data_IF_423648403803
#
_entry.id   IF_423648403803
#
_cell.length_a   1.000
_cell.length_b   1.000
_cell.length_c   1.000
_cell.angle_alpha   90.00
_cell.angle_beta   90.00
_cell.angle_gamma   90.00
#
_symmetry.space_group_name_H-M   'P 1'
#
loop_
_entity.id
_entity.type
_entity.pdbx_description
1 polymer ?
#
# COMPACT_ATOMS: atom_id res chain seq x y z
N UNK A 1 -26.30 34.33 24.35
CA UNK A 1 -25.54 33.04 23.63
C UNK A 1 -25.33 31.96 24.59
N UNK A 2 -25.75 30.74 24.35
CA UNK A 2 -25.11 29.62 24.92
C UNK A 2 -23.57 29.60 24.95
N UNK A 3 -23.19 29.80 26.21
CA UNK A 3 -21.87 29.72 26.63
C UNK A 3 -21.10 28.45 26.01
N UNK A 4 -20.99 27.99 25.04
CA UNK A 4 -20.53 26.44 24.41
C UNK A 4 -19.25 26.07 23.39
N UNK A 5 -18.94 27.49 22.89
CA UNK A 5 -18.13 27.36 22.03
C UNK A 5 -17.24 28.52 21.33
N UNK A 6 -16.94 28.91 23.04
CA UNK A 6 -15.47 30.09 23.33
C UNK A 6 -14.41 29.13 23.67
N UNK A 7 -13.52 29.67 22.44
CA UNK A 7 -12.25 29.08 22.63
C UNK A 7 -11.00 29.33 24.15
N UNK A 8 -10.48 28.53 23.98
CA UNK A 8 -9.44 29.19 25.34
C UNK A 8 -8.31 29.43 24.83
N UNK A 9 -8.01 29.39 23.88
CA UNK A 9 -6.36 29.66 23.40
C UNK A 9 -6.50 30.27 22.17
N UNK A 10 -5.67 31.36 21.92
CA UNK A 10 -5.25 31.79 20.28
C UNK A 10 -3.71 31.21 19.26
N UNK A 11 -4.30 30.72 18.58
CA UNK A 11 -3.05 30.71 17.39
C UNK A 11 -2.68 32.19 16.96
N UNK A 12 -1.26 32.53 16.41
CA UNK A 12 -1.05 33.56 15.24
C UNK A 12 -1.03 33.17 13.96
N UNK A 13 -2.35 33.48 13.25
CA UNK A 13 -1.86 32.70 11.72
C UNK A 13 -0.88 34.20 11.35
N UNK A 14 0.25 33.66 9.78
CA UNK A 14 0.85 33.89 9.58
C UNK A 14 -0.05 35.31 8.45
N UNK A 15 -1.21 34.89 7.50
CA UNK A 15 -1.97 35.34 6.85
C UNK A 15 -3.62 34.93 7.09
N UNK A 16 -4.66 35.90 7.17
CA UNK A 16 -6.15 35.45 7.29
C UNK A 16 -6.48 35.25 6.14
N UNK A 17 -7.57 34.15 5.83
CA UNK A 17 -8.48 34.02 5.16
C UNK A 17 -9.36 34.72 4.59
N UNK A 18 -9.75 35.74 5.40
CA UNK A 18 -10.97 36.25 5.51
C UNK A 18 -11.63 37.06 4.73
N UNK A 19 -12.46 37.52 4.19
CA UNK A 19 -12.75 37.74 2.99
C UNK A 19 -13.69 39.56 3.34
N UNK A 20 -13.47 40.62 2.81
CA UNK A 20 -15.04 41.52 2.81
C UNK A 20 -15.87 41.24 2.55
N UNK A 21 -16.87 41.79 3.43
CA UNK A 21 -18.58 41.25 3.04
C UNK A 21 -19.00 41.77 1.19
N UNK A 22 -18.42 42.28 0.62
CA UNK A 22 -18.35 43.14 -0.73
C UNK A 22 -18.01 42.04 -1.73
N UNK A 23 -17.12 40.83 -1.16
CA UNK A 23 -16.38 39.96 -2.20
C UNK A 23 -17.01 38.44 -1.38
N UNK A 24 -17.85 38.40 -0.31
CA UNK A 24 -18.00 37.35 -0.17
C UNK A 24 -18.94 36.29 -0.94
N UNK A 25 -18.66 35.48 -1.84
CA UNK A 25 -19.22 34.80 -2.30
C UNK A 25 -19.72 33.52 -2.09
N UNK A 26 -19.13 32.46 -0.51
CA UNK A 26 -19.19 31.73 -0.40
C UNK A 26 -19.84 31.80 1.09
N UNK A 27 -20.98 32.49 1.60
CA UNK A 27 -21.72 33.14 2.94
C UNK A 27 -21.58 31.80 4.08
N UNK A 28 -21.51 30.40 3.50
CA UNK A 28 -21.61 29.03 4.34
C UNK A 28 -19.90 28.91 4.74
N UNK A 29 -18.92 29.24 4.26
CA UNK A 29 -17.49 29.02 4.48
C UNK A 29 -16.78 30.55 4.87
N UNK A 30 -17.02 31.27 4.15
CA UNK A 30 -16.69 32.89 4.41
C UNK A 30 -16.19 33.08 6.01
N UNK A 31 -15.09 33.86 6.20
CA UNK A 31 -15.26 34.37 7.56
C UNK A 31 -14.87 36.17 7.09
N UNK A 32 -15.75 36.97 7.63
CA UNK A 32 -16.22 38.11 7.15
C UNK A 32 -15.40 39.22 7.93
N UNK A 33 -13.94 39.98 7.23
CA UNK A 33 -13.31 40.80 7.85
C UNK A 33 -13.97 41.50 8.80
N UNK A 34 -15.22 41.97 8.45
CA UNK A 34 -16.06 42.78 9.37
C UNK A 34 -16.25 42.24 10.88
N UNK A 35 -16.52 41.20 11.01
CA UNK A 35 -16.19 40.31 12.26
C UNK A 35 -15.31 40.13 12.93
N UNK A 36 -14.19 40.33 11.97
CA UNK A 36 -12.41 40.44 13.09
C UNK A 36 -12.03 41.37 13.61
N UNK A 37 -11.99 41.60 14.88
CA UNK A 37 -11.74 42.68 15.48
C UNK A 37 -10.07 42.40 15.98
N UNK A 38 -9.93 41.38 16.35
CA UNK A 38 -8.39 40.81 16.76
C UNK A 38 -8.57 39.13 16.77
N UNK A 39 -7.01 39.02 17.11
CA UNK A 39 -6.66 37.86 16.55
C UNK A 39 -7.58 36.43 17.13
N UNK A 40 -8.48 36.55 18.38
CA UNK A 40 -8.96 36.14 19.06
C UNK A 40 -10.52 35.84 18.88
N UNK A 41 -11.06 37.25 17.30
CA UNK A 41 -12.41 37.08 16.94
C UNK A 41 -11.87 36.06 15.72
N UNK A 42 -11.08 36.13 14.86
CA UNK A 42 -10.39 35.46 13.80
C UNK A 42 -10.67 34.06 13.81
N UNK A 43 -9.67 33.84 15.40
CA UNK A 43 -9.62 32.46 15.90
C UNK A 43 -11.03 31.50 16.64
N UNK A 44 -11.52 32.79 16.86
CA UNK A 44 -12.93 32.06 17.40
C UNK A 44 -14.07 31.82 16.26
N UNK A 45 -14.20 32.73 15.14
CA UNK A 45 -15.14 32.24 14.07
C UNK A 45 -14.38 31.41 13.28
N UNK A 46 -13.13 30.68 13.13
CA UNK A 46 -12.55 29.79 12.68
C UNK A 46 -13.46 28.70 13.41
N UNK A 47 -12.97 28.22 14.56
CA UNK A 47 -13.13 27.15 15.74
C UNK A 47 -15.23 27.03 15.66
N UNK A 48 -15.83 28.31 15.33
CA UNK A 48 -17.07 28.40 15.67
C UNK A 48 -18.06 27.53 14.21
N UNK A 49 -17.14 27.87 13.19
CA UNK A 49 -17.65 27.73 11.96
C UNK A 49 -17.36 26.21 11.61
N UNK A 50 -16.13 25.14 12.27
CA UNK A 50 -15.86 23.83 11.80
C UNK A 50 -16.85 23.28 13.01
N UNK A 51 -17.66 24.05 14.04
CA UNK A 51 -18.56 23.38 15.14
C UNK A 51 -20.07 23.08 14.47
N UNK A 52 -20.49 24.59 13.77
CA UNK A 52 -21.76 24.60 13.46
C UNK A 52 -21.55 24.23 11.94
N UNK A 53 -20.89 23.67 10.96
CA UNK A 53 -20.56 23.62 9.78
C UNK A 53 -21.54 21.77 9.70
N UNK A 54 -22.38 21.68 8.74
CA UNK A 54 -22.58 20.19 8.33
C UNK A 54 -21.56 19.16 8.25
N UNK A 55 -21.66 18.30 8.81
CA UNK A 55 -20.41 17.42 9.06
C UNK A 55 -19.37 17.04 7.25
N UNK A 56 -20.86 16.68 6.38
CA UNK A 56 -20.23 16.38 5.14
C UNK A 56 -19.68 17.74 4.45
N UNK A 57 -19.96 19.17 5.08
CA UNK A 57 -19.18 19.96 3.88
C UNK A 57 -17.63 20.58 4.83
N UNK A 58 -17.23 19.96 5.76
CA UNK A 58 -16.24 20.25 6.60
C UNK A 58 -14.96 20.25 5.17
N UNK A 59 -14.80 19.18 4.40
CA UNK A 59 -13.69 19.22 3.39
C UNK A 59 -13.25 20.69 2.50
N UNK A 60 -14.93 21.03 2.13
CA UNK A 60 -14.91 21.82 1.23
C UNK A 60 -14.59 23.10 1.73
N UNK A 61 -15.21 23.64 3.10
CA UNK A 61 -14.47 24.44 4.05
C UNK A 61 -13.22 24.62 4.39
N UNK A 62 -12.52 23.29 4.18
CA UNK A 62 -11.06 23.64 4.29
C UNK A 62 -10.26 23.77 3.05
N UNK A 63 -10.99 23.33 1.98
CA UNK A 63 -10.33 23.44 0.42
C UNK A 63 -10.86 25.25 0.14
N UNK A 64 -11.82 26.00 0.86
CA UNK A 64 -12.16 27.18 0.40
C UNK A 64 -10.67 28.11 0.93
N UNK A 65 -10.80 28.05 2.02
CA UNK A 65 -9.79 29.08 2.66
C UNK A 65 -8.34 29.00 2.93
N UNK A 66 -7.41 27.01 1.65
CA UNK A 66 -6.27 27.50 0.84
C UNK A 66 -6.27 27.66 -0.28
N UNK A 67 -7.41 28.08 -0.59
CA UNK A 67 -7.50 28.87 -2.21
C UNK A 67 -7.29 30.74 -1.68
N UNK A 68 -7.50 31.26 -0.55
CA UNK A 68 -8.01 32.11 0.16
C UNK A 68 -6.18 32.96 0.49
N UNK A 69 -5.20 32.03 0.53
CA UNK A 69 -3.89 32.05 1.17
C UNK A 69 -2.74 31.72 0.28
N UNK A 70 -1.54 32.99 0.56
CA UNK A 70 -0.85 32.02 -0.18
C UNK A 70 0.08 31.00 0.07
N UNK A 71 0.02 31.06 1.57
CA UNK A 71 0.54 29.25 1.67
C UNK A 71 -0.14 28.67 2.77
N UNK A 72 -1.10 28.19 2.13
CA UNK A 72 -2.29 27.22 2.73
C UNK A 72 -1.26 25.97 3.57
N UNK A 73 -0.55 26.10 3.34
CA UNK A 73 0.02 24.91 4.19
C UNK A 73 0.45 25.27 5.67
N UNK A 74 1.49 26.56 5.40
CA UNK A 74 1.65 27.21 6.97
C UNK A 74 -0.21 27.36 7.68
N UNK A 75 -1.02 27.96 6.98
CA UNK A 75 -2.56 27.93 7.42
C UNK A 75 -2.80 27.25 8.01
N UNK A 76 -2.99 25.68 6.93
CA UNK A 76 -3.46 24.48 7.69
C UNK A 76 -2.76 24.10 8.93
N UNK A 77 -1.60 24.05 8.73
CA UNK A 77 -0.87 23.86 9.94
C UNK A 77 -1.06 24.54 11.61
N UNK A 78 -1.54 26.39 11.16
CA UNK A 78 -1.93 26.97 12.18
C UNK A 78 -3.21 26.56 12.96
N UNK A 79 -4.17 26.22 11.70
CA UNK A 79 -5.59 25.39 11.93
C UNK A 79 -5.81 24.68 12.85
N UNK A 80 -4.37 23.52 12.37
CA UNK A 80 -4.54 21.95 13.09
C UNK A 80 -4.18 22.54 14.68
N UNK A 81 -2.70 23.14 14.81
CA UNK A 81 -2.83 23.65 16.23
C UNK A 81 -4.05 24.12 16.81
N UNK A 82 -4.69 25.21 16.05
CA UNK A 82 -5.82 26.28 16.79
C UNK A 82 -6.75 24.98 17.47
N UNK A 83 -7.09 23.69 16.50
CA UNK A 83 -8.05 22.47 17.50
C UNK A 83 -7.20 22.26 18.38
N UNK A 84 -6.02 21.44 18.34
CA UNK A 84 -5.18 21.03 19.48
C UNK A 84 -5.33 21.57 20.67
N UNK A 85 -4.89 22.96 20.41
CA UNK A 85 -5.46 24.07 21.84
C UNK A 85 -6.53 23.98 22.35
N UNK A 86 -7.73 23.56 21.46
CA UNK A 86 -9.06 23.95 21.82
C UNK A 86 -9.48 22.78 21.63
N UNK A 87 -9.17 21.27 22.15
CA UNK A 87 -9.96 20.10 22.14
C UNK A 87 -10.95 19.62 22.77
N UNK A 88 -10.83 20.55 24.24
CA UNK A 88 -11.75 20.39 25.23
C UNK A 88 -13.07 21.41 24.87
N UNK A 89 -13.32 21.79 23.31
CA UNK A 89 -14.74 22.77 22.62
C UNK A 89 -15.41 20.98 21.89
N UNK A 90 -14.41 20.17 22.22
CA UNK A 90 -14.77 18.83 20.86
C UNK A 90 -15.42 17.75 21.92
N UNK A 91 -15.28 17.99 23.25
CA UNK A 91 -15.47 16.92 24.69
C UNK A 91 -17.00 15.89 24.09
N UNK A 92 -17.81 16.89 23.16
CA UNK A 92 -18.69 15.76 23.59
C UNK A 92 -18.78 14.89 22.06
N UNK A 93 -19.41 13.79 22.93
CA UNK A 93 -19.15 12.44 21.32
C UNK A 93 -19.75 12.49 20.04
N UNK A 94 -20.35 13.32 19.84
CA UNK A 94 -20.43 14.05 18.26
C UNK A 94 -19.71 14.98 17.95
N UNK A 95 -18.88 15.58 19.15
CA UNK A 95 -18.07 16.90 18.60
C UNK A 95 -16.21 16.05 18.13
N UNK A 96 -16.33 15.33 18.67
CA UNK A 96 -14.83 14.33 18.92
C UNK A 96 -14.96 13.49 17.54
N UNK A 97 -15.72 13.07 17.02
CA UNK A 97 -15.87 12.37 15.83
C UNK A 97 -15.34 13.50 14.43
N UNK A 98 -15.99 15.18 14.54
CA UNK A 98 -16.08 16.10 14.06
C UNK A 98 -14.36 16.26 14.22
N UNK A 99 -13.92 16.63 15.23
CA UNK A 99 -12.29 16.94 15.21
C UNK A 99 -11.74 15.99 14.67
N UNK A 100 -11.88 14.40 15.09
CA UNK A 100 -10.79 13.98 14.26
C UNK A 100 -11.01 13.44 12.76
N UNK A 101 -12.44 14.04 12.20
CA UNK A 101 -12.73 13.98 10.56
C UNK A 101 -11.62 15.66 10.05
N UNK A 102 -11.91 16.55 11.03
CA UNK A 102 -10.69 18.01 10.63
C UNK A 102 -9.49 17.40 10.59
N UNK A 103 -8.81 16.38 11.79
CA UNK A 103 -7.31 16.06 11.27
C UNK A 103 -7.21 15.25 10.13
N UNK A 104 -7.81 14.55 9.97
CA UNK A 104 -8.00 13.53 8.64
C UNK A 104 -8.12 14.40 7.71
N UNK A 105 -9.03 15.46 6.87
CA UNK A 105 -8.88 16.38 6.13
C UNK A 105 -7.69 17.14 6.05
N UNK A 106 -7.06 17.76 6.98
CA UNK A 106 -6.03 18.36 7.36
C UNK A 106 -4.74 17.61 6.64
N UNK A 107 -4.49 16.48 7.41
CA UNK A 107 -3.31 15.50 6.81
C UNK A 107 -3.64 15.22 5.19
N UNK A 108 -4.62 15.07 4.68
CA UNK A 108 -4.86 14.40 3.32
C UNK A 108 -4.86 15.93 2.18
N UNK A 109 -5.06 17.10 2.62
CA UNK A 109 -4.52 18.16 1.97
C UNK A 109 -3.66 18.38 2.08
N UNK A 110 -2.67 18.59 3.57
CA UNK A 110 -1.61 18.39 3.71
C UNK A 110 -0.54 18.12 2.69
N UNK A 111 -0.90 16.85 2.05
CA UNK A 111 -0.80 16.08 1.00
C UNK A 111 -0.83 16.20 -0.34
N UNK A 112 -1.94 16.66 -0.29
CA UNK A 112 -2.45 17.07 -1.94
C UNK A 112 -0.89 18.32 -2.43
N UNK A 113 -1.38 19.40 -1.40
CA UNK A 113 -0.84 20.60 -1.61
C UNK A 113 1.13 20.64 -1.53
N UNK A 114 1.60 19.40 -1.06
CA UNK A 114 2.96 19.38 -0.93
C UNK A 114 3.48 18.53 -1.91
N UNK A 115 2.60 17.65 -2.74
CA UNK A 115 2.37 17.05 -4.52
C UNK A 115 2.83 18.58 -4.94
N UNK A 116 1.75 19.34 -4.94
CA UNK A 116 1.77 20.73 -6.17
C UNK A 116 2.66 21.30 -5.59
N UNK A 117 3.44 21.50 -4.36
CA UNK A 117 4.48 22.60 -4.35
C UNK A 117 5.91 21.99 -4.65
N UNK A 118 5.62 20.31 -4.29
CA UNK A 118 7.32 19.58 -4.79
C UNK A 118 6.75 19.51 -6.56
N UNK A 119 5.46 19.95 -7.43
CA UNK A 119 6.24 20.35 -8.59
C UNK A 119 6.63 21.72 -9.22
N UNK A 120 6.25 22.80 -8.09
CA UNK A 120 6.39 23.81 -8.45
C UNK A 120 8.06 24.62 -7.88
N UNK A 121 8.57 23.61 -7.07
CA UNK A 121 9.78 23.85 -5.98
C UNK A 121 10.75 23.75 -6.41
N UNK A 122 11.35 22.89 -7.59
CA UNK A 122 12.32 22.63 -8.31
C UNK A 122 12.51 23.75 -9.53
N UNK A 123 13.87 24.32 -8.78
CA UNK A 123 14.76 25.05 -9.96
C UNK A 123 14.67 24.69 -10.89
N UNK A 124 13.77 25.12 -11.95
CA UNK A 124 13.05 24.79 -13.68
C UNK A 124 14.72 24.33 -13.96
N UNK A 125 15.05 23.22 -14.42
CA UNK A 125 16.49 22.40 -14.73
C UNK A 125 16.38 23.31 -16.28
N UNK A 126 17.73 23.73 -17.01
CA UNK A 126 18.01 24.15 -18.13
C UNK A 126 17.17 23.75 -19.26
N UNK A 127 16.67 24.38 -20.50
CA UNK A 127 15.85 23.80 -21.41
C UNK A 127 16.06 22.92 -22.27
N UNK A 128 17.54 22.48 -21.94
CA UNK A 128 17.92 21.27 -22.63
C UNK A 128 17.70 19.86 -22.14
N UNK A 129 17.26 19.98 -21.20
CA UNK A 129 16.78 18.72 -20.33
C UNK A 129 15.65 18.62 -20.12
N UNK A 130 13.85 19.63 -20.74
CA UNK A 130 13.01 19.69 -20.78
C UNK A 130 12.25 19.21 -21.76
N UNK A 131 11.99 18.29 -22.05
CA UNK A 131 11.38 17.58 -23.35
C UNK A 131 10.30 18.42 -23.74
N UNK A 132 9.24 18.52 -22.99
CA UNK A 132 8.16 19.51 -22.86
C UNK A 132 7.63 20.54 -21.89
N UNK A 133 6.65 21.37 -21.87
CA UNK A 133 6.14 22.30 -21.22
C UNK A 133 4.58 22.40 -21.29
N UNK A 134 3.60 22.85 -19.89
CA UNK A 134 2.87 23.08 -20.24
C UNK A 134 2.58 24.69 -19.18
N UNK A 135 1.26 25.09 -18.96
CA UNK A 135 1.43 25.83 -18.22
C UNK A 135 1.41 25.78 -16.52
N UNK A 136 0.80 24.78 -16.14
CA UNK A 136 1.07 23.88 -14.92
C UNK A 136 2.10 23.11 -14.43
N UNK A 137 3.08 22.47 -15.79
CA UNK A 137 4.45 22.02 -15.32
C UNK A 137 5.43 21.65 -16.63
N UNK A 138 6.60 21.33 -16.15
CA UNK A 138 7.39 21.02 -17.54
C UNK A 138 7.66 19.10 -16.99
N UNK A 139 8.01 18.72 -18.23
CA UNK A 139 7.95 17.15 -18.31
C UNK A 139 9.98 17.23 -18.26
N UNK A 140 10.98 16.70 -17.99
CA UNK A 140 11.86 15.73 -17.97
C UNK A 140 12.00 14.48 -17.73
N UNK A 141 12.25 13.54 -19.04
CA UNK A 141 12.60 12.50 -18.90
C UNK A 141 13.73 12.46 -18.12
N UNK A 142 14.86 12.96 -18.05
CA UNK A 142 15.79 12.84 -17.47
C UNK A 142 15.97 13.06 -16.08
N UNK A 143 14.98 13.52 -15.02
CA UNK A 143 14.31 14.14 -13.76
C UNK A 143 13.90 12.47 -13.50
N UNK A 144 13.02 11.92 -14.16
CA UNK A 144 11.91 11.09 -14.05
C UNK A 144 12.64 9.71 -14.19
N UNK A 145 14.09 9.35 -15.16
CA UNK A 145 14.60 8.55 -14.85
C UNK A 145 15.75 8.44 -13.66
N UNK A 146 16.40 9.43 -13.06
CA UNK A 146 17.14 9.24 -12.27
C UNK A 146 16.15 9.33 -10.91
N UNK A 147 15.07 9.34 -10.99
CA UNK A 147 14.15 9.09 -9.44
C UNK A 147 13.68 8.10 -9.68
N UNK A 148 13.23 7.11 -11.17
CA UNK A 148 13.05 5.56 -11.28
C UNK A 148 14.11 4.50 -10.93
N UNK A 149 15.27 4.90 -11.16
CA UNK A 149 16.80 4.48 -10.89
C UNK A 149 16.86 4.15 -9.09
N UNK A 150 16.37 5.36 -8.80
CA UNK A 150 16.11 5.49 -7.04
C UNK A 150 14.87 4.22 -6.30
N UNK A 151 14.65 4.02 -7.23
CA UNK A 151 12.85 3.23 -6.50
C UNK A 151 13.93 1.55 -6.29
N UNK A 152 13.41 0.89 -5.79
CA UNK A 152 13.16 -0.72 -5.71
C UNK A 152 12.92 -1.54 -5.72
N UNK A 153 11.54 -1.25 -6.23
CA UNK A 153 10.39 -1.75 -6.55
C UNK A 153 10.12 -1.58 -7.99
N UNK A 154 10.08 -3.00 -8.56
CA UNK A 154 9.78 -2.84 -10.32
C UNK A 154 8.40 -2.47 -10.75
N UNK A 155 7.38 -2.78 -9.52
CA UNK A 155 5.68 -2.40 -9.94
C UNK A 155 5.87 -0.90 -9.91
N UNK A 156 6.37 -0.49 -8.51
CA UNK A 156 6.36 0.79 -8.60
C UNK A 156 6.73 1.89 -9.37
N UNK A 157 7.97 1.20 -10.36
CA UNK A 157 8.86 2.03 -11.18
C UNK A 157 7.68 2.10 -12.33
N UNK A 158 6.99 0.90 -12.72
CA UNK A 158 6.42 0.66 -13.99
C UNK A 158 4.72 1.77 -13.65
N UNK A 159 4.31 1.39 -12.59
CA UNK A 159 3.22 2.28 -11.99
C UNK A 159 3.73 4.38 -12.07
N UNK A 160 5.10 4.36 -11.56
CA UNK A 160 5.38 5.72 -11.69
C UNK A 160 5.04 6.55 -13.29
N UNK A 161 6.06 5.54 -13.81
CA UNK A 161 6.40 5.99 -15.39
C UNK A 161 5.08 5.92 -15.98
N UNK A 162 4.26 4.93 -15.65
CA UNK A 162 2.64 5.09 -16.85
C UNK A 162 2.09 6.21 -16.10
N UNK A 163 1.64 6.97 -14.85
CA UNK A 163 1.40 7.92 -14.47
C UNK A 163 1.75 9.22 -14.98
N UNK A 164 2.82 9.43 -15.01
CA UNK A 164 3.76 10.32 -15.93
C UNK A 164 3.50 10.06 -17.54
N UNK A 165 3.54 9.14 -17.90
CA UNK A 165 3.61 9.24 -19.54
C UNK A 165 2.06 9.52 -19.25
N UNK A 166 0.63 9.19 -18.29
CA UNK A 166 -0.25 9.88 -18.85
C UNK A 166 -1.03 11.23 -18.59
N UNK A 167 -0.25 11.93 -17.77
CA UNK A 167 -0.18 12.93 -16.82
C UNK A 167 0.27 14.04 -18.32
N UNK A 168 1.36 13.54 -18.84
CA UNK A 168 1.83 14.09 -20.44
C UNK A 168 1.24 13.97 -21.20
N UNK A 169 0.44 13.21 -21.34
CA UNK A 169 -0.24 12.73 -22.99
C UNK A 169 -1.58 13.36 -22.66
N UNK A 170 -2.23 13.63 -21.92
CA UNK A 170 -3.89 14.37 -21.35
C UNK A 170 -3.37 16.01 -20.68
N UNK A 171 -1.62 16.24 -20.87
CA UNK A 171 -1.21 18.11 -20.78
C UNK A 171 -1.76 18.13 -21.95
N UNK A 172 -2.41 19.89 -21.72
CA UNK A 172 -2.35 20.88 -22.99
C UNK A 172 -1.11 21.54 -23.07
N UNK A 173 0.17 20.48 -24.01
CA UNK A 173 1.32 20.97 -24.32
C UNK A 173 1.35 22.29 -24.76
N UNK A 174 2.07 23.62 -24.65
CA UNK A 174 2.56 24.37 -25.08
C UNK A 174 4.27 24.62 -25.53
N UNK A 175 4.79 23.53 -25.07
CA UNK A 175 6.64 23.68 -25.94
C UNK A 175 7.00 22.20 -26.01
N UNK A 176 6.98 21.86 -27.06
CA UNK A 176 7.91 20.44 -27.32
C UNK A 176 9.58 21.14 -27.64
N UNK A 177 10.73 20.31 -26.89
CA UNK A 177 11.67 20.71 -27.15
C UNK A 177 12.43 19.51 -28.37
N UNK A 178 12.37 20.10 -29.82
CA UNK A 178 12.75 19.16 -31.26
C UNK A 178 14.16 18.87 -31.19
N UNK A 179 15.12 18.73 -30.08
CA UNK A 179 16.38 18.39 -30.07
C UNK A 179 16.37 16.76 -29.00
N UNK A 180 15.11 16.88 -28.26
CA UNK A 180 15.28 15.73 -27.05
C UNK A 180 14.00 14.65 -27.79
N UNK A 181 13.65 13.25 -27.63
CA UNK A 181 13.55 12.45 -28.09
C UNK A 181 11.77 12.87 -27.38
N UNK A 182 10.68 12.31 -27.50
CA UNK A 182 9.10 12.31 -27.17
C UNK A 182 9.04 11.68 -25.41
N UNK A 183 8.55 13.01 -24.90
CA UNK A 183 8.65 12.43 -23.08
C UNK A 183 7.74 10.93 -23.32
N UNK A 184 6.69 10.97 -23.90
CA UNK A 184 5.83 9.53 -23.98
C UNK A 184 6.54 8.36 -24.19
N UNK A 185 7.13 8.62 -25.68
CA UNK A 185 8.53 7.85 -25.81
C UNK A 185 9.06 6.69 -25.01
N UNK A 186 9.58 7.84 -24.45
CA UNK A 186 10.95 7.38 -23.39
C UNK A 186 10.15 6.61 -22.43
N UNK A 187 8.82 7.08 -21.74
CA UNK A 187 8.13 6.72 -20.82
C UNK A 187 8.17 4.74 -20.88
N UNK A 188 7.51 4.91 -22.38
CA UNK A 188 7.24 3.71 -22.59
C UNK A 188 8.05 2.65 -23.07
N UNK A 189 9.30 3.74 -23.22
CA UNK A 189 11.03 2.41 -23.80
C UNK A 189 11.43 2.31 -22.16
N UNK A 190 11.01 2.36 -21.29
CA UNK A 190 12.11 2.59 -19.99
C UNK A 190 10.74 1.73 -18.88
N UNK A 191 9.14 1.89 -19.54
CA UNK A 191 8.65 0.35 -18.69
C UNK A 191 9.03 -0.67 -19.88
N UNK A 192 9.14 -0.95 -21.41
CA UNK A 192 9.06 -2.36 -21.58
C UNK A 192 10.64 -2.44 -21.41
N UNK A 193 11.55 -1.88 -20.38
CA UNK A 193 13.42 -2.32 -20.37
C UNK A 193 13.06 -2.99 -19.10
N UNK A 194 11.68 -1.91 -18.31
CA UNK A 194 11.65 -2.93 -16.78
C UNK A 194 10.89 -4.22 -16.87
N UNK A 195 9.82 -3.94 -17.72
CA UNK A 195 9.15 -6.01 -17.80
C UNK A 195 9.77 -6.63 -18.75
N UNK A 196 11.22 -6.18 -19.29
CA UNK A 196 12.19 -7.60 -20.04
C UNK A 196 12.82 -7.83 -18.50
N UNK A 197 13.08 -7.18 -17.83
CA UNK A 197 13.98 -7.29 -16.62
C UNK A 197 13.48 -8.51 -15.81
N UNK A 198 11.92 -8.59 -15.66
CA UNK A 198 11.17 -8.86 -14.95
C UNK A 198 10.67 -10.29 -14.82
N UNK A 199 11.21 -10.28 -16.76
CA UNK A 199 10.96 -11.70 -17.59
C UNK A 199 12.15 -12.52 -17.25
N UNK A 200 13.20 -11.50 -17.65
CA UNK A 200 14.67 -12.24 -17.35
C UNK A 200 15.04 -12.82 -16.24
N UNK A 201 14.48 -12.29 -15.11
CA UNK A 201 14.67 -12.52 -13.23
C UNK A 201 13.59 -13.93 -13.27
N UNK A 202 12.75 -13.95 -14.24
CA UNK A 202 12.03 -15.00 -13.63
C UNK A 202 12.23 -15.68 -14.30
N UNK A 203 12.72 -15.40 -15.69
CA UNK A 203 13.17 -17.05 -16.51
C UNK A 203 15.05 -17.85 -15.43
N UNK A 204 15.25 -16.98 -14.73
CA UNK A 204 16.75 -17.52 -14.27
C UNK A 204 16.36 -17.63 -13.11
N UNK A 205 15.46 -17.36 -12.22
CA UNK A 205 14.98 -18.07 -10.68
C UNK A 205 14.55 -19.11 -11.64
N UNK A 206 13.55 -19.49 -12.46
CA UNK A 206 13.14 -21.05 -12.87
C UNK A 206 14.14 -21.90 -13.91
N UNK A 207 15.14 -21.18 -13.73
CA UNK A 207 16.47 -22.13 -14.45
C UNK A 207 17.28 -22.47 -13.32
N UNK A 208 17.38 -22.12 -11.95
CA UNK A 208 17.97 -22.12 -10.91
C UNK A 208 17.81 -23.17 -10.31
N UNK A 209 15.92 -23.07 -10.19
CA UNK A 209 14.71 -24.05 -9.88
C UNK A 209 15.05 -25.31 -10.51
N UNK A 210 15.05 -25.30 -11.83
CA UNK A 210 15.88 -26.71 -12.46
C UNK A 210 17.22 -27.30 -12.23
N UNK A 211 17.97 -26.35 -11.87
CA UNK A 211 19.04 -27.02 -11.95
C UNK A 211 19.39 -27.52 -10.15
N UNK A 212 18.32 -26.76 -9.20
CA UNK A 212 18.43 -27.42 -8.21
C UNK A 212 17.24 -28.67 -8.18
N UNK A 213 17.00 -28.99 -8.87
CA UNK A 213 16.17 -30.16 -8.96
C UNK A 213 16.59 -31.08 -9.77
N UNK A 214 17.64 -30.84 -10.25
CA UNK A 214 18.82 -32.49 -10.37
C UNK A 214 19.36 -32.67 -9.25
N UNK A 215 18.38 -32.77 -7.87
CA UNK A 215 19.17 -33.82 -7.02
C UNK A 215 19.60 -35.05 -7.98
N UNK A 216 20.54 -36.00 -6.66
CA UNK A 216 21.22 -37.21 -6.67
C UNK A 216 20.38 -37.74 -7.95
N UNK A 217 19.97 -38.20 -9.27
CA UNK A 217 19.20 -38.96 -9.47
C UNK A 217 19.07 -40.24 -9.39
N UNK A 218 17.89 -40.24 -8.78
CA UNK A 218 17.24 -41.80 -8.00
C UNK A 218 16.00 -41.99 -8.35
N UNK A 219 15.53 -43.45 -9.10
CA UNK A 219 14.71 -44.46 -9.58
C UNK A 219 13.80 -44.54 -8.07
N UNK A 220 12.64 -44.14 -8.30
CA UNK A 220 11.22 -44.36 -7.22
C UNK A 220 11.33 -45.55 -6.59
N UNK A 221 11.59 -45.99 -5.38
CA UNK A 221 11.57 -47.09 -4.64
C UNK A 221 10.16 -48.00 -4.55
N UNK A 222 10.25 -49.42 -5.05
CA UNK A 222 9.23 -49.74 -5.14
C UNK A 222 8.77 -50.60 -3.66
N UNK A 223 7.17 -50.18 -3.40
CA UNK A 223 6.94 -50.72 -1.88
C UNK A 223 6.24 -51.98 -1.97
N UNK A 224 6.20 -52.89 -1.49
CA UNK A 224 5.87 -53.84 -0.79
C UNK A 224 4.82 -54.70 -0.05
N UNK A 225 4.33 -53.39 0.85
CA UNK A 225 3.65 -52.95 1.04
C UNK A 225 2.43 -52.31 0.87
N UNK A 226 0.26 -52.08 1.32
CA UNK A 226 -0.17 -51.56 1.34
C UNK A 226 0.47 -49.97 1.22
N UNK A 227 -0.30 -49.37 -0.07
CA UNK A 227 -0.15 -48.04 0.28
C UNK A 227 -0.67 -47.11 1.62
N UNK A 228 -1.71 -47.44 2.39
CA UNK A 228 -2.00 -47.23 3.43
C UNK A 228 -1.14 -47.50 4.54
N UNK A 229 -0.89 -48.57 4.67
CA UNK A 229 -0.13 -48.89 5.45
C UNK A 229 1.48 -47.67 5.43
N UNK A 230 2.37 -47.72 4.04
CA UNK A 230 3.40 -46.72 4.18
C UNK A 230 2.94 -45.07 4.03
N UNK A 231 1.85 -44.58 4.09
CA UNK A 231 1.12 -43.37 3.98
C UNK A 231 0.74 -43.13 5.96
N UNK A 232 0.67 -44.65 6.23
CA UNK A 232 0.54 -44.01 8.21
C UNK A 232 1.98 -44.14 8.97
N UNK A 233 3.15 -44.71 8.20
CA UNK A 233 4.52 -44.12 8.55
C UNK A 233 4.72 -43.27 8.72
N UNK A 234 4.68 -42.15 7.75
CA UNK A 234 4.71 -40.93 8.12
C UNK A 234 3.65 -40.12 8.63
N UNK A 235 2.71 -40.53 8.70
CA UNK A 235 1.51 -39.87 9.75
C UNK A 235 2.20 -40.15 11.41
N UNK A 236 3.16 -41.54 11.08
CA UNK A 236 3.36 -41.42 13.04
C UNK A 236 3.92 -40.70 13.26
N UNK A 237 5.24 -40.60 12.58
CA UNK A 237 6.05 -40.01 12.74
C UNK A 237 6.11 -38.25 12.47
N UNK A 238 4.93 -38.03 12.26
CA UNK A 238 4.62 -36.64 11.62
C UNK A 238 3.51 -36.11 13.31
N UNK A 239 3.00 -37.26 13.91
CA UNK A 239 2.10 -36.84 14.42
C UNK A 239 1.82 -37.46 15.71
N UNK A 240 2.59 -38.73 15.83
CA UNK A 240 2.43 -39.68 17.32
C UNK A 240 3.86 -39.64 17.56
N UNK A 241 4.80 -39.79 16.97
CA UNK A 241 6.25 -39.85 17.36
C UNK A 241 7.16 -38.55 17.69
N UNK A 242 7.64 -38.30 18.98
CA UNK A 242 8.28 -36.95 19.10
C UNK A 242 9.66 -36.94 19.53
N UNK A 243 10.34 -36.28 19.31
CA UNK A 243 11.44 -36.24 20.16
C UNK A 243 11.91 -34.86 20.66
N UNK A 244 12.10 -34.52 21.45
CA UNK A 244 12.28 -33.32 22.70
C UNK A 244 10.68 -32.35 22.22
N UNK A 245 10.04 -33.44 22.16
CA UNK A 245 8.59 -32.05 22.17
C UNK A 245 7.87 -31.84 21.01
N UNK A 246 8.79 -32.47 19.79
CA UNK A 246 8.80 -32.20 18.32
C UNK A 246 8.08 -33.11 17.60
N UNK A 247 7.42 -33.11 16.88
CA UNK A 247 7.26 -34.42 15.57
C UNK A 247 8.96 -34.83 14.96
N UNK A 248 8.85 -36.30 15.33
CA UNK A 248 9.96 -36.54 14.39
C UNK A 248 10.01 -35.82 12.59
N UNK A 249 8.92 -35.76 11.92
CA UNK A 249 9.13 -34.89 10.61
C UNK A 249 7.68 -34.53 10.69
N UNK A 250 8.38 -32.63 10.40
CA UNK A 250 7.76 -31.96 10.87
C UNK A 250 7.71 -31.34 9.27
N UNK A 251 6.30 -30.59 9.06
CA UNK A 251 6.13 -30.10 7.63
C UNK A 251 4.24 -30.10 7.37
N UNK A 252 3.60 -29.10 6.48
CA UNK A 252 2.49 -29.37 5.67
C UNK A 252 1.67 -31.01 5.69
N UNK A 253 0.63 -30.98 5.05
CA UNK A 253 0.15 -32.23 4.59
C UNK A 253 0.48 -32.08 3.03
N UNK A 254 0.77 -31.13 2.26
CA UNK A 254 0.91 -31.67 0.95
C UNK A 254 2.80 -31.82 0.46
N UNK A 255 3.22 -31.38 1.85
CA UNK A 255 4.69 -31.53 1.60
C UNK A 255 5.08 -33.43 1.79
N UNK A 256 4.44 -33.90 2.98
CA UNK A 256 4.66 -35.37 2.84
C UNK A 256 3.88 -36.21 1.60
N UNK A 257 3.02 -35.38 0.80
CA UNK A 257 2.04 -36.21 -0.07
C UNK A 257 2.88 -35.96 -1.38
N UNK A 258 3.63 -34.98 -1.51
CA UNK A 258 5.06 -34.78 -2.71
C UNK A 258 6.34 -35.45 -2.45
N UNK A 259 7.06 -35.36 -1.27
CA UNK A 259 7.57 -36.90 -0.91
C UNK A 259 7.42 -38.43 -1.42
N UNK A 260 5.97 -38.76 -0.66
CA UNK A 260 5.74 -39.54 -1.17
C UNK A 260 5.38 -40.27 -2.19
N UNK A 261 4.70 -39.52 -3.10
CA UNK A 261 4.55 -39.41 -4.49
C UNK A 261 5.83 -39.84 -5.45
N UNK A 262 6.64 -38.65 -4.88
CA UNK A 262 8.02 -38.42 -5.51
C UNK A 262 9.08 -39.59 -5.49
N UNK A 263 8.89 -40.07 -4.24
CA UNK A 263 9.82 -41.38 -3.76
C UNK A 263 9.79 -42.75 -4.09
N UNK A 264 7.86 -43.22 -4.19
CA UNK A 264 8.06 -44.25 -4.21
C UNK A 264 6.53 -44.84 -5.58
N UNK A 265 6.84 -45.82 -5.58
CA UNK A 265 5.51 -47.02 -6.41
C UNK A 265 4.95 -48.10 -6.30
N UNK A 266 4.01 -48.59 -6.71
CA UNK A 266 3.35 -49.46 -5.51
C UNK A 266 4.33 -50.99 -5.91
N UNK A 267 3.64 -52.34 -5.50
CA UNK A 267 3.43 -52.99 -5.92
C UNK A 267 3.74 -53.29 -7.06
N UNK A 268 3.51 -53.05 -7.70
CA UNK A 268 3.59 -53.41 -9.33
C UNK A 268 4.37 -52.57 -10.01
N UNK A 269 4.56 -51.22 -9.50
CA UNK A 269 5.39 -50.61 -10.15
C UNK A 269 4.76 -49.21 -10.87
N UNK A 270 3.39 -49.00 -10.17
CA UNK A 270 2.89 -48.38 -10.49
C UNK A 270 2.62 -46.81 -9.81
N UNK A 271 2.43 -45.32 -10.32
CA UNK A 271 2.27 -44.44 -9.55
C UNK A 271 1.03 -44.44 -8.87
N UNK A 272 1.90 -43.70 -7.60
CA UNK A 272 0.89 -43.44 -6.51
C UNK A 272 -0.09 -42.17 -6.57
N UNK A 273 -1.72 -42.34 -6.35
CA UNK A 273 -2.42 -41.20 -6.55
C UNK A 273 -2.00 -39.92 -5.01
N UNK A 274 -1.86 -38.94 -5.65
CA UNK A 274 -1.67 -37.99 -4.87
C UNK A 274 -2.64 -37.93 -3.69
N UNK A 275 -4.07 -38.13 -4.26
CA UNK A 275 -5.37 -37.95 -3.58
C UNK A 275 -5.48 -38.96 -2.39
N UNK A 276 -5.23 -40.32 -2.94
CA UNK A 276 -4.89 -41.43 -2.31
C UNK A 276 -4.48 -41.20 -0.61
N UNK A 277 -2.80 -40.81 -1.36
CA UNK A 277 -1.90 -40.20 0.18
C UNK A 277 -2.75 -39.16 0.94
N UNK A 278 -3.26 -38.13 0.28
CA UNK A 278 -3.83 -36.93 0.73
C UNK A 278 -4.82 -37.34 1.90
N UNK A 279 -5.49 -38.03 1.30
CA UNK A 279 -6.99 -38.82 2.22
C UNK A 279 -6.31 -39.74 3.24
N UNK A 280 -5.17 -40.38 3.28
CA UNK A 280 -5.19 -41.57 4.03
C UNK A 280 -4.01 -40.80 5.36
N UNK A 281 -3.07 -39.84 5.09
CA UNK A 281 -2.58 -38.76 6.10
C UNK A 281 -3.66 -37.93 6.77
N UNK A 282 -4.64 -37.55 6.64
CA UNK A 282 -5.51 -36.14 7.05
C UNK A 282 -6.02 -36.88 8.40
N UNK A 283 -5.97 -35.75 9.13
CA UNK A 283 -6.03 -36.28 10.64
C UNK A 283 -7.80 -37.14 10.85
N UNK A 284 -9.07 -36.54 10.21
CA UNK A 284 -9.90 -36.69 10.04
C UNK A 284 -10.38 -38.15 9.41
N UNK A 285 -9.89 -39.03 8.88
CA UNK A 285 -10.46 -39.68 8.07
C UNK A 285 -9.23 -41.37 8.68
N UNK A 286 -9.64 -41.26 9.76
CA UNK A 286 -8.57 -42.33 11.06
C UNK A 286 -9.30 -43.66 10.21
N UNK A 287 -10.63 -43.88 9.64
CA UNK A 287 -10.94 -45.00 8.75
C UNK A 287 -10.09 -45.85 7.72
N UNK A 288 -9.84 -44.76 6.62
CA UNK A 288 -8.38 -44.88 5.82
C UNK A 288 -7.84 -45.37 6.36
N UNK A 289 -7.14 -45.57 7.28
CA UNK A 289 -5.92 -45.94 7.73
C UNK A 289 -5.72 -47.43 8.63
N UNK A 290 -4.64 -48.18 8.07
CA UNK A 290 -4.43 -49.77 8.92
C UNK A 290 -5.34 -49.75 10.09
N UNK A 291 -6.02 -51.05 9.76
CA UNK A 291 -6.35 -51.92 11.29
C UNK A 291 -5.36 -51.75 11.79
N UNK A 292 -5.51 -51.92 13.84
CA UNK A 292 -4.54 -52.31 14.42
C UNK A 292 -3.33 -53.28 14.15
N UNK A 293 -4.10 -54.57 13.67
CA UNK A 293 -3.03 -55.98 13.38
C UNK A 293 -2.71 -55.98 12.32
N UNK A 294 -2.82 -55.04 11.15
CA UNK A 294 -2.74 -54.60 10.15
C UNK A 294 -1.21 -53.52 10.00
N UNK A 295 -1.17 -52.77 11.36
CA UNK A 295 -0.44 -51.11 11.57
C UNK A 295 1.13 -51.52 11.24
N UNK A 296 2.11 -50.76 10.80
CA UNK A 296 3.69 -51.08 11.05
C UNK A 296 4.12 -50.97 12.48
N UNK A 297 4.08 -50.87 13.10
CA UNK A 297 4.57 -50.46 14.53
C UNK A 297 5.94 -49.76 14.47
N UNK A 298 5.84 -48.29 14.58
CA UNK A 298 7.65 -48.12 14.49
C UNK A 298 8.05 -47.88 15.40
N UNK A 299 7.53 -47.89 16.72
CA UNK A 299 7.75 -47.95 18.13
C UNK A 299 9.13 -49.21 17.99
N UNK A 300 8.65 -50.33 17.80
CA UNK A 300 9.62 -51.44 17.50
C UNK A 300 10.14 -51.68 16.99
N UNK A 301 10.41 -50.39 16.43
CA UNK A 301 11.92 -50.97 15.29
C UNK A 301 12.89 -49.69 15.38
N UNK A 302 12.58 -48.62 16.53
CA UNK A 302 13.49 -47.31 17.51
C UNK A 302 14.04 -47.88 18.61
#
# INVERSE_FOLDING_TARGET
MPSNYQIKHTVQFPEQSAVPKEQSDNILFDILLEDILDNKSYCQELIRNILKLPYAQLPEFFSHHCDLVEDPIKWINKFEKLISENEESFVSRTMRGRMMKCYTIIESKRKELEITRNRHARRKPPMQYINAECEERYFSFREVKSKVNGMEDYTEKIMFLTNEKFDYEQASIDFINPKLPDYSDQCQKEIDQIQHLIRLTDEFSKQQMRKNAEGIPFNKLKINCNINQLVDIFYQLHRELFVNGKPILDGNINDFVAVIVNSFVDKNGQELSPETIKTVITPSKSDKRPKPHKRIDIDKLL
#
